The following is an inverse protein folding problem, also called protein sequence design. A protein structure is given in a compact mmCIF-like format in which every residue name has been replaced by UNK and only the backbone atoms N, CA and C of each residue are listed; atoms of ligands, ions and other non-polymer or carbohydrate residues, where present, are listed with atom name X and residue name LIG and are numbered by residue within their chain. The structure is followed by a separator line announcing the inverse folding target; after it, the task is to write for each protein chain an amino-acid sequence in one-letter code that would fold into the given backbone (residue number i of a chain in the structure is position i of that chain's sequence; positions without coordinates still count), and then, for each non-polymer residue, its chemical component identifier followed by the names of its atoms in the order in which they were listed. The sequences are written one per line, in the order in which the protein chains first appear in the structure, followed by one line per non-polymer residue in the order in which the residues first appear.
data_IF_529374536042
#
_entry.id   IF_529374536042
#
_cell.length_a   1.000
_cell.length_b   1.000
_cell.length_c   1.000
_cell.angle_alpha   90.00
_cell.angle_beta   90.00
_cell.angle_gamma   90.00
#
_symmetry.space_group_name_H-M   'P 1'
#
loop_
_entity.id
_entity.type
_entity.pdbx_description
1 polymer ?
#
# COMPACT_ATOMS: atom_id res chain seq x y z
N UNK A 1 27.79 -15.48 -13.69
CA UNK A 1 27.36 -14.32 -14.77
C UNK A 1 25.76 -14.42 -15.28
N UNK A 2 25.64 -15.74 -15.57
CA UNK A 2 24.31 -16.63 -15.77
C UNK A 2 23.35 -15.97 -14.77
N UNK A 3 23.95 -16.69 -13.30
CA UNK A 3 22.30 -16.92 -12.03
C UNK A 3 22.54 -15.05 -12.23
N UNK A 4 23.44 -13.74 -11.95
CA UNK A 4 22.95 -12.61 -11.71
C UNK A 4 22.27 -11.87 -12.52
N UNK A 5 21.55 -12.28 -14.26
CA UNK A 5 21.30 -11.93 -14.64
C UNK A 5 19.68 -12.66 -14.63
N UNK A 6 19.11 -14.10 -14.44
CA UNK A 6 18.14 -13.87 -14.14
C UNK A 6 17.67 -14.00 -13.09
N UNK A 7 18.31 -13.50 -12.15
CA UNK A 7 18.07 -13.22 -10.47
C UNK A 7 17.46 -11.54 -11.19
N UNK A 8 18.38 -11.19 -11.89
CA UNK A 8 17.94 -9.17 -12.45
C UNK A 8 16.25 -9.48 -13.10
N UNK A 9 16.71 -10.39 -14.23
CA UNK A 9 14.99 -10.61 -14.94
C UNK A 9 14.09 -10.94 -13.97
N UNK A 10 14.45 -11.95 -13.14
CA UNK A 10 13.23 -12.51 -12.02
C UNK A 10 12.61 -11.40 -11.07
N UNK A 11 13.35 -10.14 -10.61
CA UNK A 11 13.34 -9.17 -10.19
C UNK A 11 12.42 -7.82 -10.73
N UNK A 12 12.97 -7.75 -12.36
CA UNK A 12 12.43 -7.22 -13.05
C UNK A 12 10.90 -7.35 -13.51
N UNK A 13 10.33 -8.81 -13.53
CA UNK A 13 9.27 -9.18 -14.11
C UNK A 13 8.65 -9.12 -12.24
N UNK A 14 9.05 -9.39 -11.08
CA UNK A 14 8.33 -9.09 -9.99
C UNK A 14 7.89 -7.59 -10.06
N UNK A 15 8.66 -6.61 -10.05
CA UNK A 15 8.64 -5.22 -10.00
C UNK A 15 7.74 -5.00 -10.99
N UNK A 16 7.51 -5.70 -12.23
CA UNK A 16 6.35 -4.86 -13.29
C UNK A 16 4.93 -5.73 -12.40
N UNK A 17 4.74 -6.63 -12.15
CA UNK A 17 3.86 -7.20 -11.50
C UNK A 17 3.30 -6.23 -10.18
N UNK A 18 3.80 -6.38 -9.10
CA UNK A 18 3.85 -5.49 -8.19
C UNK A 18 3.23 -3.86 -8.80
N UNK A 19 3.86 -3.48 -9.96
CA UNK A 19 3.17 -2.58 -10.02
C UNK A 19 1.67 -2.78 -10.51
N UNK A 20 1.73 -3.92 -11.36
CA UNK A 20 0.12 -4.13 -11.80
C UNK A 20 -0.83 -4.34 -10.70
N UNK A 21 -0.93 -4.82 -9.52
CA UNK A 21 -1.22 -4.99 -7.93
C UNK A 21 -1.50 -3.77 -7.31
N UNK A 22 -0.08 -2.32 -7.45
CA UNK A 22 -0.82 -1.23 -6.76
C UNK A 22 -1.47 -0.17 -7.46
N UNK A 23 -2.00 -0.64 -9.30
CA UNK A 23 -3.14 -0.38 -9.74
C UNK A 23 -3.92 -0.33 -9.37
N UNK A 24 -4.22 -1.67 -9.35
CA UNK A 24 -5.25 -2.59 -8.82
C UNK A 24 -5.59 -2.29 -7.38
N UNK A 25 -4.98 -2.32 -6.69
CA UNK A 25 -5.07 -1.28 -5.63
C UNK A 25 -5.64 0.12 -5.51
N UNK A 26 -5.37 1.11 -5.95
CA UNK A 26 -5.70 2.32 -7.09
C UNK A 26 -6.88 2.10 -6.98
N UNK A 27 -7.70 1.60 -8.24
CA UNK A 27 -8.56 1.40 -9.22
C UNK A 27 -9.76 0.77 -7.44
N UNK A 28 -9.35 -0.04 -6.81
CA UNK A 28 -9.94 -0.58 -5.73
C UNK A 28 -10.50 0.28 -4.43
N UNK A 29 -9.54 0.97 -4.23
CA UNK A 29 -9.80 1.98 -3.06
C UNK A 29 -10.62 3.09 -3.43
N UNK A 30 -10.65 3.69 -5.65
CA UNK A 30 -11.54 4.70 -5.83
C UNK A 30 -13.25 3.89 -5.67
N UNK A 31 -13.30 2.53 -5.81
CA UNK A 31 -14.13 1.87 -6.15
C UNK A 31 -14.87 1.59 -4.41
N UNK A 32 -14.58 1.69 -3.62
CA UNK A 32 -14.58 1.35 -2.31
C UNK A 32 -15.25 -0.05 -1.79
N UNK A 33 -14.15 -0.91 -2.30
CA UNK A 33 -14.01 -2.57 -2.68
C UNK A 33 -13.45 -3.10 -1.41
N UNK A 34 -13.76 -3.34 -0.59
CA UNK A 34 -12.66 -3.66 0.79
C UNK A 34 -12.08 -4.80 0.80
N UNK A 35 -12.70 -5.90 0.41
CA UNK A 35 -12.45 -7.01 0.41
C UNK A 35 -11.69 -7.65 -0.60
N UNK A 36 -11.68 -7.16 -2.12
CA UNK A 36 -10.83 -7.09 -3.05
C UNK A 36 -9.28 -6.86 -2.96
N UNK A 37 -9.26 -5.82 -1.97
CA UNK A 37 -8.47 -4.99 -1.68
C UNK A 37 -7.10 -5.66 -0.38
N UNK A 38 -8.07 -6.23 0.51
CA UNK A 38 -7.41 -7.32 1.61
C UNK A 38 -6.13 -8.36 0.83
N UNK A 39 -6.70 -9.31 -0.24
CA UNK A 39 -6.25 -10.27 -1.34
C UNK A 39 -5.14 -9.46 -1.94
N UNK A 40 -5.50 -8.32 -2.17
CA UNK A 40 -3.94 -7.50 -3.21
C UNK A 40 -3.44 -6.93 -2.64
N UNK A 41 -3.30 -6.79 -1.61
CA UNK A 41 -2.69 -6.47 -0.24
C UNK A 41 -1.39 -7.47 0.25
N UNK A 42 -1.87 -8.41 -0.03
CA UNK A 42 -0.89 -9.59 0.54
C UNK A 42 -0.65 -10.19 -0.68
N UNK A 43 -1.25 -10.05 -1.34
CA UNK A 43 -0.37 -10.73 -2.84
C UNK A 43 1.04 -9.42 -3.21
N UNK A 44 1.01 -8.48 -2.69
CA UNK A 44 1.92 -7.66 -3.22
C UNK A 44 2.98 -7.48 -1.73
N UNK A 45 2.47 -7.65 -0.95
CA UNK A 45 3.57 -8.21 0.23
C UNK A 45 4.26 -9.13 -0.05
N UNK A 46 3.72 -10.88 -0.74
CA UNK A 46 4.20 -11.40 -0.87
C UNK A 46 5.34 -11.28 -2.20
N UNK A 47 4.88 -10.66 -3.05
CA UNK A 47 5.78 -10.09 -4.15
C UNK A 47 7.10 -9.17 -3.71
N UNK A 48 6.80 -8.07 -2.32
CA UNK A 48 8.14 -7.52 -2.62
C UNK A 48 8.96 -8.24 -1.52
N UNK A 49 8.95 -9.41 -0.92
CA UNK A 49 9.51 -9.96 0.22
C UNK A 49 9.90 -11.08 -0.66
N UNK A 50 9.35 -11.46 -1.96
CA UNK A 50 11.21 -12.45 -3.03
C UNK A 50 11.52 -11.31 -3.45
N UNK A 51 10.97 -10.56 -3.45
CA UNK A 51 12.35 -9.29 -4.17
C UNK A 51 13.21 -9.33 -3.34
N UNK A 52 13.11 -8.81 -1.89
CA UNK A 52 14.06 -8.98 -1.09
C UNK A 52 14.81 -10.09 -0.42
N UNK A 53 14.36 -11.49 -0.58
CA UNK A 53 14.43 -12.40 -0.46
C UNK A 53 15.99 -12.43 -1.34
N UNK A 54 15.39 -12.54 -3.21
CA UNK A 54 16.35 -12.90 -4.18
C UNK A 54 17.09 -11.60 -4.10
N UNK A 55 17.47 -10.67 -3.57
CA UNK A 55 18.17 -9.72 -3.91
C UNK A 55 19.31 -9.81 -2.49
N UNK A 56 18.93 -10.10 -1.59
CA UNK A 56 19.41 -10.41 -0.24
C UNK A 56 20.67 -11.71 -0.39
N UNK A 57 20.15 -12.89 -0.99
CA UNK A 57 20.37 -14.42 -1.63
C UNK A 57 22.09 -13.88 -2.88
N UNK A 58 21.27 -13.00 -3.53
CA UNK A 58 22.40 -12.51 -4.69
C UNK A 58 23.44 -11.98 -4.02
N UNK A 59 23.61 -10.61 -3.11
CA UNK A 59 24.18 -10.18 -2.38
C UNK A 59 25.46 -10.93 -1.61
N UNK A 60 24.74 -12.09 -1.10
CA UNK A 60 25.44 -13.08 -0.07
C UNK A 60 26.21 -13.67 -1.27
N UNK A 61 25.13 -14.67 -2.30
CA UNK A 61 26.31 -15.64 -3.33
C UNK A 61 27.38 -14.69 -3.84
N UNK A 62 27.14 -12.90 -4.06
CA UNK A 62 28.05 -12.05 -4.67
C UNK A 62 29.78 -11.99 -3.61
N UNK A 63 29.39 -11.48 -2.32
CA UNK A 63 29.93 -11.28 -1.10
C UNK A 63 30.82 -10.28 -1.43
N UNK A 64 30.41 -9.43 -2.25
CA UNK A 64 30.66 -7.90 -2.75
C UNK A 64 29.72 -6.99 -3.83
N UNK A 65 28.96 -5.46 -3.55
CA UNK A 65 28.32 -5.35 -4.30
C UNK A 65 28.10 -5.20 -5.74
N UNK A 66 26.78 -5.30 -6.38
CA UNK A 66 27.06 -5.52 -7.53
C UNK A 66 27.77 -4.35 -8.40
N UNK A 67 28.25 -3.32 -8.48
CA UNK A 67 28.76 -2.84 -8.99
C UNK A 67 30.38 -2.82 -9.10
N UNK A 68 30.91 -3.53 -7.87
CA UNK A 68 31.88 -3.87 -7.80
C UNK A 68 32.35 -5.65 -8.69
N UNK A 69 31.31 -5.81 -8.47
CA UNK A 69 31.22 -7.59 -9.15
C UNK A 69 31.53 -6.98 -10.78
N UNK A 70 30.59 -6.64 -11.34
CA UNK A 70 30.92 -5.56 -12.69
C UNK A 70 32.47 -4.86 -12.91
N UNK A 71 32.78 -4.88 -12.29
CA UNK A 71 34.37 -4.27 -12.41
C UNK A 71 35.41 -5.63 -12.69
N UNK A 72 35.06 -6.73 -12.47
CA UNK A 72 35.73 -7.69 -12.40
C UNK A 72 35.43 -8.47 -13.99
N UNK A 73 34.37 -7.74 -14.36
CA UNK A 73 33.84 -8.88 -15.50
C UNK A 73 34.29 -8.00 -16.82
N UNK A 74 34.20 -8.80 -18.14
CA UNK A 74 34.29 -8.77 -19.73
C UNK A 74 33.39 -7.12 -19.61
N UNK A 75 33.98 -6.10 -20.15
CA UNK A 75 33.16 -4.73 -20.55
C UNK A 75 31.63 -5.28 -21.23
N UNK A 76 31.28 -5.92 -21.79
CA UNK A 76 30.09 -6.46 -22.59
C UNK A 76 29.18 -7.17 -21.42
N UNK A 77 29.84 -7.94 -20.70
CA UNK A 77 29.12 -8.23 -19.72
C UNK A 77 28.40 -7.58 -18.37
N UNK A 78 29.59 -6.69 -18.20
CA UNK A 78 29.18 -5.71 -17.01
C UNK A 78 28.45 -4.59 -17.75
N UNK A 79 27.71 -4.11 -19.16
CA UNK A 79 27.33 -3.56 -19.47
C UNK A 79 25.78 -3.73 -19.32
N UNK A 80 25.56 -5.31 -20.01
CA UNK A 80 24.26 -6.25 -19.78
C UNK A 80 23.55 -5.97 -18.33
N UNK A 81 24.67 -6.03 -16.93
CA UNK A 81 24.29 -6.27 -15.79
C UNK A 81 24.03 -4.68 -15.63
N UNK A 82 25.08 -3.59 -16.12
CA UNK A 82 24.28 -2.82 -14.99
C UNK A 82 22.84 -1.76 -15.96
N UNK A 83 23.06 -2.13 -17.14
CA UNK A 83 21.47 -1.90 -17.61
C UNK A 83 20.36 -2.34 -17.40
N UNK A 84 20.32 -3.76 -16.84
CA UNK A 84 19.29 -4.54 -16.38
C UNK A 84 19.13 -3.51 -14.74
N UNK A 85 20.37 -3.38 -14.09
CA UNK A 85 20.22 -2.96 -12.61
C UNK A 85 19.45 -1.63 -13.18
N UNK A 86 19.73 -0.18 -13.83
CA UNK A 86 19.13 0.52 -14.61
C UNK A 86 17.60 0.66 -14.73
N UNK A 87 17.24 -0.35 -14.70
CA UNK A 87 15.75 -0.99 -15.61
C UNK A 87 15.18 -1.20 -13.90
N UNK A 88 15.53 -2.20 -13.19
CA UNK A 88 14.93 -2.64 -12.12
C UNK A 88 14.86 -0.98 -10.82
N UNK A 89 16.25 -0.23 -11.08
CA UNK A 89 16.35 0.95 -11.04
C UNK A 89 14.77 1.81 -10.33
N UNK A 90 14.91 2.30 -12.06
CA UNK A 90 13.49 2.66 -13.07
C UNK A 90 12.50 2.56 -12.05
N UNK A 91 12.00 1.13 -12.82
CA UNK A 91 10.90 0.19 -11.64
C UNK A 91 10.51 0.36 -10.70
N UNK A 92 11.37 0.24 -9.54
CA UNK A 92 11.10 0.40 -8.24
C UNK A 92 10.86 1.94 -8.06
N UNK A 93 11.63 2.65 -8.67
CA UNK A 93 10.73 4.14 -8.74
C UNK A 93 9.70 4.68 -9.18
N UNK A 94 9.04 4.09 -9.93
CA UNK A 94 7.76 3.61 -10.28
C UNK A 94 6.96 2.96 -9.63
N UNK A 95 7.50 2.20 -8.59
CA UNK A 95 6.43 1.45 -7.91
C UNK A 95 6.56 2.05 -6.57
N UNK A 96 7.38 3.10 -6.03
CA UNK A 96 7.21 3.85 -5.05
C UNK A 96 6.27 5.41 -5.25
N UNK A 97 6.34 6.05 -6.66
CA UNK A 97 5.38 6.78 -6.89
C UNK A 97 4.19 6.27 -6.90
N UNK A 98 3.85 5.23 -7.15
CA UNK A 98 2.25 4.36 -7.39
C UNK A 98 1.91 3.89 -5.75
N UNK A 99 2.92 4.06 -5.07
CA UNK A 99 2.46 3.30 -3.70
C UNK A 99 2.13 4.83 -2.33
N UNK A 100 2.70 6.05 -3.04
CA UNK A 100 2.74 7.39 -2.61
C UNK A 100 1.18 7.57 -2.83
N UNK A 101 0.80 7.23 -4.13
CA UNK A 101 -0.69 7.98 -4.78
C UNK A 101 -1.40 6.93 -3.85
N UNK A 102 -1.12 5.95 -3.51
CA UNK A 102 -2.67 5.04 -3.55
C UNK A 102 -2.46 5.05 -1.94
N UNK A 103 -1.03 5.57 -0.60
CA UNK A 103 -1.25 6.00 0.06
C UNK A 103 -1.79 7.37 0.68
N UNK A 104 -2.04 8.17 -0.08
CA UNK A 104 -1.97 9.58 -0.36
C UNK A 104 -4.00 9.55 -0.41
N UNK A 105 -4.33 8.53 -1.50
CA UNK A 105 -6.05 8.25 -1.53
C UNK A 105 -6.35 7.77 -0.69
N UNK A 106 -5.90 7.09 0.02
CA UNK A 106 -6.02 5.93 1.36
C UNK A 106 -6.29 7.23 2.57
N UNK A 107 -5.60 7.11 2.68
CA UNK A 107 -5.17 9.09 4.13
C UNK A 107 -6.66 9.59 3.82
N UNK A 108 -6.66 10.12 2.32
CA UNK A 108 -7.49 11.17 2.40
C UNK A 108 -9.00 10.05 2.28
N UNK A 109 -9.61 9.47 2.12
CA UNK A 109 -10.62 8.37 2.58
C UNK A 109 -11.02 8.17 3.81
N UNK A 110 -10.01 7.97 5.00
CA UNK A 110 -10.02 7.77 5.85
C UNK A 110 -10.26 8.93 6.90
N UNK A 111 -9.94 10.22 6.21
CA UNK A 111 -10.14 11.33 6.71
C UNK A 111 -11.86 11.94 6.40
N UNK A 112 -11.69 11.66 5.12
CA UNK A 112 -12.95 11.69 4.61
C UNK A 112 -14.23 10.81 5.76
N UNK A 113 -14.07 9.40 5.74
CA UNK A 113 -15.24 8.66 6.74
C UNK A 113 -15.14 9.29 7.99
N UNK A 114 -13.98 9.79 8.80
CA UNK A 114 -13.98 10.44 9.71
C UNK A 114 -14.98 11.25 10.05
N UNK A 115 -14.75 12.57 9.23
CA UNK A 115 -15.60 13.74 9.12
C UNK A 115 -16.90 13.21 8.57
N UNK A 116 -17.84 12.39 7.97
CA UNK A 116 -18.95 11.64 7.98
C UNK A 116 -19.16 11.43 9.01
N UNK A 117 -18.22 10.30 10.08
CA UNK A 117 -18.92 9.77 11.34
C UNK A 117 -19.25 11.37 12.23
N UNK A 118 -18.58 12.43 12.61
CA UNK A 118 -18.32 13.30 13.18
C UNK A 118 -19.63 13.77 13.13
N UNK A 119 -20.05 14.44 11.66
CA UNK A 119 -21.13 15.13 11.09
C UNK A 119 -22.31 14.07 11.58
N UNK A 120 -22.29 12.89 11.55
CA UNK A 120 -23.21 11.92 11.91
C UNK A 120 -23.72 11.79 12.77
N UNK A 121 -22.49 12.00 14.18
CA UNK A 121 -22.63 11.67 15.47
C UNK A 121 -23.22 13.43 16.04
N UNK A 122 -22.46 14.62 15.30
CA UNK A 122 -23.39 15.73 15.81
C UNK A 122 -24.71 15.86 15.76
N UNK A 123 -25.28 15.34 14.40
CA UNK A 123 -26.57 15.17 13.70
C UNK A 123 -27.58 14.61 14.41
N UNK A 124 -27.03 13.21 15.51
CA UNK A 124 -27.73 12.81 16.53
C UNK A 124 -27.42 13.17 17.78
N UNK A 125 -26.83 14.01 18.20
CA UNK A 125 -26.32 14.53 19.03
C UNK A 125 -27.79 15.83 19.18
N UNK A 126 -27.44 16.23 17.96
CA UNK A 126 -28.82 17.82 17.75
C UNK A 126 -30.23 17.04 17.77
N UNK A 127 -30.64 15.94 17.25
CA UNK A 127 -31.62 15.16 17.21
C UNK A 127 -32.44 15.07 18.73
N UNK A 128 -32.20 15.82 19.77
CA UNK A 128 -32.98 15.23 21.04
C UNK A 128 -34.77 14.80 20.89
N UNK A 129 -35.13 14.17 21.42
CA UNK A 129 -36.09 13.21 20.95
C UNK A 129 -36.67 14.39 22.16
N UNK A 130 -37.35 15.09 21.72
CA UNK A 130 -38.71 15.80 22.79
C UNK A 130 -39.86 14.92 22.63
N UNK A 131 -39.82 14.57 24.31
CA UNK A 131 -40.76 13.55 24.73
C UNK A 131 -41.69 14.15 25.33
N UNK A 132 -42.74 14.34 25.52
CA UNK A 132 -43.76 14.96 26.49
C UNK A 132 -44.03 13.77 27.60
N UNK A 133 -43.33 14.37 28.71
CA UNK A 133 -44.41 14.07 29.69
C UNK A 133 -45.57 14.24 29.88
N UNK A 134 -46.35 12.83 30.88
CA UNK A 134 -47.57 12.69 31.45
C UNK A 134 -48.16 14.05 32.54
N UNK A 135 -46.86 14.86 33.09
CA UNK A 135 -47.16 16.37 33.62
C UNK A 135 -46.99 17.47 32.32
N UNK A 136 -47.17 17.25 31.31
CA UNK A 136 -47.09 18.43 30.19
C UNK A 136 -45.52 18.88 30.38
N UNK A 137 -44.49 18.76 30.49
CA UNK A 137 -42.97 19.22 30.41
C UNK A 137 -42.40 18.54 29.63
N UNK A 138 -41.39 19.64 29.02
CA UNK A 138 -40.50 18.71 27.79
C UNK A 138 -39.19 18.15 28.66
N UNK A 139 -39.23 16.82 28.07
CA UNK A 139 -38.12 16.20 28.91
C UNK A 139 -36.89 16.09 27.48
N UNK A 140 -35.76 16.90 28.05
CA UNK A 140 -34.62 16.55 26.64
C UNK A 140 -33.98 15.58 27.13
N UNK A 141 -34.17 14.68 26.31
CA UNK A 141 -33.42 13.14 26.19
C UNK A 141 -32.27 13.30 25.58
N UNK A 142 -30.65 13.42 26.16
CA UNK A 142 -29.87 13.23 25.27
C UNK A 142 -29.11 11.43 25.40
N UNK A 143 -29.95 11.48 23.82
CA UNK A 143 -29.33 10.22 23.73
C UNK A 143 -27.62 9.97 23.24
N UNK A 144 -26.72 9.79 24.38
CA UNK A 144 -25.72 9.41 24.01
C UNK A 144 -24.91 8.49 23.42
N UNK A 145 -25.00 8.77 22.40
CA UNK A 145 -24.73 7.67 21.16
C UNK A 145 -23.48 6.69 22.06
N UNK A 146 -23.31 5.80 22.44
CA UNK A 146 -22.36 4.81 22.42
C UNK A 146 -21.96 4.11 21.08
N UNK A 147 -22.05 5.04 20.34
CA UNK A 147 -21.56 4.13 18.61
C UNK A 147 -20.07 3.92 18.63
N UNK A 148 -19.26 3.52 19.12
CA UNK A 148 -18.08 2.98 18.38
C UNK A 148 -16.85 3.20 19.44
N UNK A 149 -16.45 3.23 20.57
CA UNK A 149 -15.80 2.96 21.54
C UNK A 149 -14.69 1.40 20.74
N UNK A 150 -14.83 0.95 19.58
CA UNK A 150 -14.33 0.03 19.34
C UNK A 150 -12.33 0.12 18.80
N UNK A 151 -11.47 0.01 20.08
CA UNK A 151 -10.53 0.27 19.65
C UNK A 151 -9.63 -0.28 18.57
N UNK A 152 -9.06 0.26 17.74
CA UNK A 152 -7.56 0.23 16.57
C UNK A 152 -6.62 -0.18 17.82
#
# INVERSE_FOLDING_TARGET
MEYIIEVLEKQNIALLKLMEYMKQEYELLIAGKPEPLAEISFAMQDCIQKIEDDRKDMIQKLGTSLTQYCKTLPKEHAEQILSLAQIIQSQENMCKEQAQYNKALALGMIEQCRKNIAFIQEAMATHVMQGYMPSGALQKTVVQGTLLEGRL
#
